data_IF_314638570097
#
_entry.id   IF_314638570097
#
_cell.length_a   1.000
_cell.length_b   1.000
_cell.length_c   1.000
_cell.angle_alpha   90.00
_cell.angle_beta   90.00
_cell.angle_gamma   90.00
#
_symmetry.space_group_name_H-M   'P 1'
#
loop_
_entity.id
_entity.type
_entity.pdbx_description
1 polymer ?
#
# COMPACT_ATOMS: atom_id res chain seq x y z
N UNK A 1 41.95 -1.22 56.66
CA UNK A 1 42.25 -2.58 55.62
C UNK A 1 43.63 -2.33 55.54
N UNK A 2 44.25 -4.09 55.42
CA UNK A 2 45.38 -4.27 55.92
C UNK A 2 46.48 -4.31 54.98
N UNK A 3 47.85 -3.81 54.78
CA UNK A 3 48.86 -3.78 53.90
C UNK A 3 48.62 -4.96 52.97
N UNK A 4 48.55 -5.99 53.65
CA UNK A 4 48.73 -7.56 52.85
C UNK A 4 47.26 -7.68 51.67
N UNK A 5 46.31 -6.84 52.52
CA UNK A 5 45.07 -6.79 51.07
C UNK A 5 44.88 -6.06 50.22
N UNK A 6 46.17 -4.75 50.40
CA UNK A 6 46.12 -3.99 49.12
C UNK A 6 47.07 -4.53 48.46
N UNK A 7 48.28 -5.23 49.17
CA UNK A 7 49.27 -6.33 47.93
C UNK A 7 48.51 -7.23 47.08
N UNK A 8 47.47 -7.86 47.77
CA UNK A 8 46.82 -8.80 46.90
C UNK A 8 45.55 -8.16 45.70
N UNK A 9 44.99 -6.80 46.25
CA UNK A 9 44.31 -6.29 45.04
C UNK A 9 45.51 -5.70 44.07
N UNK A 10 46.30 -5.25 43.98
CA UNK A 10 47.20 -4.59 43.14
C UNK A 10 47.70 -5.73 42.35
N UNK A 11 48.41 -6.90 43.09
CA UNK A 11 48.38 -8.40 41.91
C UNK A 11 47.25 -8.92 41.36
N UNK A 12 46.44 -8.58 41.64
CA UNK A 12 44.64 -8.85 41.19
C UNK A 12 44.53 -7.99 39.87
N UNK A 13 45.25 -6.96 40.26
CA UNK A 13 45.07 -5.78 38.98
C UNK A 13 45.70 -5.66 38.00
N UNK A 14 46.86 -5.92 38.49
CA UNK A 14 48.29 -6.58 37.24
C UNK A 14 47.62 -7.69 36.46
N UNK A 15 47.43 -8.79 36.86
CA UNK A 15 46.97 -9.83 36.47
C UNK A 15 45.53 -9.66 35.05
N UNK A 16 44.95 -8.54 35.98
CA UNK A 16 44.03 -7.91 34.66
C UNK A 16 44.11 -7.01 34.02
N UNK A 17 45.16 -6.20 33.45
CA UNK A 17 45.71 -5.39 32.84
C UNK A 17 46.81 -6.23 32.25
N UNK A 18 47.39 -7.01 32.47
CA UNK A 18 48.51 -8.06 31.41
C UNK A 18 47.63 -9.00 30.75
N UNK A 19 45.76 -9.30 30.95
CA UNK A 19 45.21 -10.07 30.04
C UNK A 19 44.22 -8.85 29.38
N UNK A 20 44.13 -8.01 29.82
CA UNK A 20 43.05 -6.85 29.12
C UNK A 20 44.11 -6.93 27.57
N UNK A 21 43.13 -6.47 26.84
CA UNK A 21 42.91 -6.28 25.26
C UNK A 21 43.48 -4.88 25.23
N UNK A 22 44.10 -4.17 24.17
CA UNK A 22 44.24 -2.70 24.62
C UNK A 22 43.31 -1.92 23.61
N UNK A 23 42.87 -1.36 24.46
CA UNK A 23 41.90 -0.23 23.59
C UNK A 23 42.26 0.60 22.18
N UNK A 24 43.59 0.50 21.80
CA UNK A 24 43.96 1.36 21.08
C UNK A 24 45.21 0.03 20.51
N UNK A 25 45.74 -0.48 18.89
CA UNK A 25 44.40 -0.39 18.18
C UNK A 25 43.29 -1.70 17.81
N UNK A 26 43.83 -2.82 18.97
CA UNK A 26 42.91 -3.86 18.92
C UNK A 26 41.30 -3.44 18.94
N UNK A 27 40.36 -3.05 20.13
CA UNK A 27 39.66 -2.80 20.25
C UNK A 27 38.56 -1.54 19.24
N UNK A 28 39.64 -0.45 18.69
CA UNK A 28 39.41 0.26 17.90
C UNK A 28 39.03 -0.60 16.07
N UNK A 29 39.89 -1.15 15.72
CA UNK A 29 39.90 -1.99 14.54
C UNK A 29 38.87 -3.24 14.74
N UNK A 30 38.08 -3.93 15.81
CA UNK A 30 37.26 -4.69 15.84
C UNK A 30 35.82 -3.83 15.94
N UNK A 31 35.96 -2.95 16.55
CA UNK A 31 34.96 -1.71 16.24
C UNK A 31 34.52 -1.20 14.60
N UNK A 32 35.57 -0.62 13.92
CA UNK A 32 35.50 -0.11 12.75
C UNK A 32 35.15 -1.90 12.05
N UNK A 33 36.13 -2.86 11.95
CA UNK A 33 34.80 -4.00 10.94
C UNK A 33 33.56 -4.14 11.35
N UNK A 34 33.24 -3.93 12.59
CA UNK A 34 31.07 -4.39 13.28
C UNK A 34 31.23 -3.62 12.50
N UNK A 35 31.52 -2.01 12.42
CA UNK A 35 30.67 -0.42 12.01
C UNK A 35 30.55 -0.76 10.82
N UNK A 36 31.56 -1.22 9.77
CA UNK A 36 31.63 -1.38 8.17
C UNK A 36 30.50 -2.52 8.14
N UNK A 37 30.48 -3.44 8.73
CA UNK A 37 29.86 -4.68 8.50
C UNK A 37 28.33 -4.50 8.24
N UNK A 38 27.89 -3.73 9.84
CA UNK A 38 26.38 -2.85 9.89
C UNK A 38 26.24 -2.05 8.68
N UNK A 39 26.60 -1.41 8.13
CA UNK A 39 26.71 0.06 7.02
C UNK A 39 27.05 -0.84 5.40
N UNK A 40 27.68 -1.93 5.61
CA UNK A 40 27.10 -2.26 4.48
C UNK A 40 26.32 -3.52 4.51
N UNK A 41 25.48 -4.15 5.41
CA UNK A 41 24.38 -4.39 5.82
C UNK A 41 23.08 -3.30 5.56
N UNK A 42 23.43 -2.19 6.24
CA UNK A 42 21.92 -1.27 5.66
C UNK A 42 22.10 -0.94 4.56
N UNK A 43 23.09 -0.70 3.56
CA UNK A 43 23.46 -0.58 2.44
C UNK A 43 22.53 -1.67 1.17
N UNK A 44 23.08 -3.26 1.31
CA UNK A 44 22.46 -3.79 1.08
C UNK A 44 20.74 -4.47 1.23
N UNK A 45 20.12 -3.89 2.47
CA UNK A 45 18.86 -3.85 2.54
C UNK A 45 18.19 -2.67 1.40
N UNK A 46 18.85 -1.71 2.04
CA UNK A 46 18.19 -0.51 1.25
C UNK A 46 18.09 -0.21 -0.48
N UNK A 47 19.61 -1.35 -1.04
CA UNK A 47 19.38 -1.48 -2.65
C UNK A 47 18.83 -3.04 -2.84
N UNK A 48 18.29 -3.77 -2.40
CA UNK A 48 17.82 -5.44 -2.46
C UNK A 48 16.24 -5.27 -1.70
N UNK A 49 16.13 -4.96 -0.82
CA UNK A 49 14.86 -4.68 -0.16
C UNK A 49 13.73 -3.68 -0.16
N UNK A 50 14.80 -2.24 -0.61
CA UNK A 50 13.69 -0.97 -0.29
C UNK A 50 13.42 -0.77 1.01
N UNK A 51 12.48 0.67 0.83
CA UNK A 51 12.21 1.28 1.63
C UNK A 51 10.78 1.44 0.69
N UNK A 52 9.35 0.99 1.89
CA UNK A 52 7.80 0.85 1.24
C UNK A 52 7.69 2.62 1.17
N UNK A 53 6.96 2.48 0.13
CA UNK A 53 6.94 4.10 -0.43
C UNK A 53 5.45 4.46 -0.04
N UNK A 54 5.40 5.38 0.76
CA UNK A 54 4.29 5.96 0.89
C UNK A 54 3.61 7.32 0.31
N UNK A 55 2.24 7.28 -0.03
CA UNK A 55 1.61 8.76 -1.21
C UNK A 55 2.37 9.80 -0.16
N UNK A 56 2.79 10.87 -0.91
CA UNK A 56 3.06 12.23 -0.12
C UNK A 56 1.98 12.54 0.60
N UNK A 57 2.58 13.19 1.78
CA UNK A 57 1.31 13.79 2.14
C UNK A 57 -0.44 14.49 1.66
N UNK A 58 -1.07 14.03 1.85
CA UNK A 58 -2.29 15.13 1.51
C UNK A 58 -3.14 15.21 3.06
N UNK A 59 -3.43 16.72 3.01
CA UNK A 59 -4.29 17.25 3.95
C UNK A 59 -5.36 16.94 3.75
N UNK A 60 -6.43 16.66 2.22
CA UNK A 60 -7.70 16.78 2.02
C UNK A 60 -7.90 15.08 1.96
N UNK A 61 -6.90 13.72 2.38
CA UNK A 61 -7.19 12.71 2.75
C UNK A 61 -7.55 12.71 4.64
N UNK A 62 -8.56 12.36 4.28
CA UNK A 62 -9.25 11.58 5.17
C UNK A 62 -9.24 10.27 5.66
N UNK A 63 -9.25 9.43 4.38
CA UNK A 63 -9.01 8.22 5.04
C UNK A 63 -7.95 7.44 5.38
N UNK A 64 -6.80 8.32 5.06
CA UNK A 64 -5.22 7.70 5.70
C UNK A 64 -5.27 7.79 7.06
N UNK A 65 -5.18 6.49 7.64
CA UNK A 65 -4.92 5.83 9.17
C UNK A 65 -2.99 6.19 9.56
N UNK A 66 -3.12 7.15 10.20
CA UNK A 66 -1.71 7.38 10.47
C UNK A 66 -1.33 6.24 11.59
N UNK A 67 -0.16 5.40 10.87
CA UNK A 67 0.45 4.52 12.14
C UNK A 67 1.71 4.95 12.31
N UNK A 68 2.62 4.93 13.36
CA UNK A 68 3.85 5.08 13.85
C UNK A 68 4.56 4.63 12.96
N UNK A 69 6.00 4.71 12.98
CA UNK A 69 7.13 3.89 12.61
C UNK A 69 7.32 2.56 13.29
N UNK A 70 7.79 1.29 12.59
CA UNK A 70 7.75 0.34 13.04
C UNK A 70 8.23 -0.02 15.02
N UNK A 71 9.62 0.88 15.19
CA UNK A 71 9.86 0.81 16.29
C UNK A 71 8.83 1.28 17.70
N UNK A 72 7.60 2.04 17.23
CA UNK A 72 6.78 2.54 17.98
C UNK A 72 5.35 1.62 17.98
N UNK A 73 5.02 0.70 17.22
CA UNK A 73 4.16 -0.26 17.03
C UNK A 73 4.15 -0.81 18.21
N UNK A 74 4.78 -0.93 19.35
CA UNK A 74 4.73 -2.04 20.27
C UNK A 74 3.69 -0.41 20.94
N UNK A 75 4.34 0.82 21.36
CA UNK A 75 3.64 1.72 21.56
C UNK A 75 2.54 2.07 21.21
N UNK A 76 2.07 2.34 20.22
CA UNK A 76 0.76 2.27 19.51
C UNK A 76 -0.27 1.41 20.30
N UNK A 77 0.37 -0.17 19.80
CA UNK A 77 -0.21 -0.97 20.67
C UNK A 77 -0.64 -1.20 22.41
N UNK A 78 0.09 -0.38 22.99
CA UNK A 78 0.07 -0.40 24.04
C UNK A 78 -1.16 0.53 24.42
N UNK A 79 -0.79 1.63 23.90
CA UNK A 79 -1.57 2.34 24.33
C UNK A 79 -3.21 2.41 23.70
N UNK A 80 -3.40 1.80 22.23
CA UNK A 80 -4.75 1.14 21.91
C UNK A 80 -5.24 0.28 23.09
N UNK A 81 -4.70 -1.15 24.01
CA UNK A 81 -4.82 -1.94 24.86
C UNK A 81 -5.38 -0.89 25.74
N UNK A 82 -4.48 0.45 26.27
CA UNK A 82 -4.60 1.14 27.94
C UNK A 82 -6.66 1.42 27.93
N UNK A 83 -6.66 2.10 26.28
CA UNK A 83 -7.80 2.69 26.14
C UNK A 83 -8.64 1.66 26.37
N UNK A 84 -8.76 0.27 25.89
CA UNK A 84 -10.01 -0.38 26.68
C UNK A 84 -10.32 -0.78 28.16
N UNK A 85 -9.12 -0.13 29.23
CA UNK A 85 -9.41 -0.24 30.78
C UNK A 85 -10.59 0.09 30.89
N UNK A 86 -11.52 -0.25 31.56
CA UNK A 86 -12.84 0.62 31.69
C UNK A 86 -12.73 1.79 32.86
N UNK A 87 -11.84 1.90 33.56
CA UNK A 87 -11.51 2.84 34.76
C UNK A 87 -10.56 3.99 34.26
N UNK A 88 -9.46 3.06 33.72
CA UNK A 88 -8.12 3.88 33.63
C UNK A 88 -7.94 4.54 31.96
N UNK A 89 -8.66 3.93 30.97
CA UNK A 89 -8.63 4.13 29.43
C UNK A 89 -9.19 5.31 29.15
N UNK A 90 -9.83 6.09 30.09
CA UNK A 90 -10.54 7.52 29.72
C UNK A 90 -9.63 8.52 30.15
N UNK A 91 -8.96 8.31 30.84
CA UNK A 91 -7.48 9.34 30.92
C UNK A 91 -6.01 9.06 30.30
N UNK A 92 -6.07 9.51 28.96
CA UNK A 92 -5.04 9.20 27.86
C UNK A 92 -3.73 9.46 28.49
N UNK A 93 -3.63 11.44 29.68
CA UNK A 93 -2.16 11.69 29.43
C UNK A 93 -1.67 10.40 30.15
N UNK A 94 -2.22 9.57 31.58
CA UNK A 94 -1.88 9.21 32.11
C UNK A 94 -1.22 8.05 30.87
N UNK A 95 -1.48 7.32 30.39
CA UNK A 95 -0.44 6.48 29.81
C UNK A 95 0.18 7.15 28.62
N UNK A 96 0.36 8.10 28.54
CA UNK A 96 1.50 9.06 27.70
C UNK A 96 2.51 9.95 28.41
N UNK A 97 2.30 10.06 29.66
CA UNK A 97 2.88 11.04 30.63
C UNK A 97 3.22 10.12 31.70
N UNK A 98 2.39 9.77 32.20
CA UNK A 98 2.79 8.94 33.72
C UNK A 98 3.85 7.83 33.06
N UNK A 99 3.37 6.46 32.66
CA UNK A 99 4.17 5.86 32.13
C UNK A 99 5.38 5.92 31.91
N UNK A 100 5.63 6.83 30.79
CA UNK A 100 7.26 7.18 30.90
C UNK A 100 8.00 7.51 31.43
N UNK A 101 7.62 8.23 32.42
CA UNK A 101 7.89 9.01 33.38
C UNK A 101 8.14 7.78 34.70
N UNK A 102 6.75 7.33 34.90
CA UNK A 102 7.46 6.08 35.73
C UNK A 102 9.09 4.90 35.14
N UNK A 103 8.33 4.94 34.06
CA UNK A 103 9.70 3.91 33.08
C UNK A 103 10.90 4.26 33.52
N UNK A 104 11.52 5.64 33.40
CA UNK A 104 11.94 6.41 33.55
C UNK A 104 13.02 6.59 34.48
N UNK A 105 11.85 6.50 35.59
CA UNK A 105 12.20 7.00 37.09
C UNK A 105 12.74 5.31 37.66
N UNK A 106 11.98 4.50 37.45
CA UNK A 106 12.46 2.94 37.64
C UNK A 106 13.77 2.69 37.06
N UNK A 107 14.05 2.81 35.92
CA UNK A 107 15.46 2.66 35.40
C UNK A 107 16.34 3.47 36.23
N UNK A 108 16.00 4.90 36.34
CA UNK A 108 17.43 5.51 37.06
C UNK A 108 17.82 5.04 38.56
N UNK A 109 16.44 4.41 39.21
CA UNK A 109 16.33 3.84 40.41
C UNK A 109 16.84 2.33 40.76
N UNK A 110 17.30 2.00 39.19
CA UNK A 110 18.05 0.19 39.51
C UNK A 110 18.87 0.38 40.30
N UNK A 111 19.82 0.86 40.15
CA UNK A 111 20.32 0.89 41.14
C UNK A 111 21.15 0.81 42.70
N UNK A 112 19.57 1.45 43.15
CA UNK A 112 18.86 1.67 44.23
C UNK A 112 18.78 0.33 44.69
N UNK A 113 17.59 -0.27 43.96
CA UNK A 113 16.41 -1.64 43.46
C UNK A 113 17.26 -2.51 43.71
N UNK A 114 17.95 -3.06 42.75
CA UNK A 114 19.10 -3.99 42.49
C UNK A 114 20.36 -3.97 43.46
N UNK A 115 20.65 -4.06 44.81
CA UNK A 115 21.75 -4.45 45.75
C UNK A 115 22.25 -5.68 45.28
N UNK A 116 22.24 -6.16 44.67
CA UNK A 116 23.04 -7.79 44.23
C UNK A 116 24.71 -7.57 44.17
N UNK A 117 25.28 -8.19 45.14
CA UNK A 117 26.93 -8.42 45.59
C UNK A 117 27.17 -8.89 44.05
N UNK A 118 26.71 -9.33 42.91
CA UNK A 118 26.97 -10.15 41.87
C UNK A 118 27.05 -9.19 40.65
N UNK A 119 28.25 -9.35 40.05
CA UNK A 119 28.14 -7.89 38.56
C UNK A 119 27.67 -8.65 37.39
N UNK A 120 28.44 -10.14 37.26
CA UNK A 120 27.58 -10.81 36.63
C UNK A 120 26.18 -10.99 35.88
N UNK A 121 26.02 -10.49 34.79
CA UNK A 121 24.65 -10.81 34.46
C UNK A 121 23.78 -11.90 34.43
N UNK A 122 24.15 -13.21 34.04
CA UNK A 122 24.06 -14.50 34.35
C UNK A 122 23.39 -14.70 35.27
N UNK A 123 23.66 -14.20 36.39
CA UNK A 123 23.81 -14.70 38.39
C UNK A 123 22.55 -13.54 38.62
N UNK A 124 21.98 -12.24 37.66
CA UNK A 124 21.29 -11.77 38.10
C UNK A 124 19.72 -12.03 37.47
N UNK A 125 18.93 -13.67 38.33
CA UNK A 125 17.89 -13.73 37.77
C UNK A 125 16.69 -12.94 38.00
N UNK A 126 16.42 -12.25 38.41
CA UNK A 126 15.46 -11.19 38.62
C UNK A 126 15.65 -10.27 37.36
N UNK A 127 16.77 -9.23 37.19
CA UNK A 127 16.88 -8.82 35.99
C UNK A 127 16.79 -9.16 34.52
N UNK A 128 17.20 -10.21 34.34
CA UNK A 128 17.23 -11.02 33.02
C UNK A 128 15.57 -11.57 33.26
N UNK A 129 15.07 -11.80 33.80
CA UNK A 129 13.65 -12.60 33.77
C UNK A 129 12.49 -10.90 33.74
N UNK A 130 12.80 -10.42 34.36
CA UNK A 130 12.37 -8.77 34.09
C UNK A 130 12.34 -8.26 32.36
N UNK A 131 13.53 -8.31 31.94
CA UNK A 131 13.79 -7.84 30.39
C UNK A 131 13.70 -8.95 29.77
N UNK A 132 13.52 -10.12 30.36
CA UNK A 132 12.64 -11.28 28.97
C UNK A 132 11.75 -11.07 28.79
N UNK A 133 10.71 -10.98 30.26
CA UNK A 133 9.26 -10.75 29.47
C UNK A 133 9.32 -9.07 29.15
N UNK A 134 9.67 -7.83 28.99
CA UNK A 134 9.97 -6.81 28.50
C UNK A 134 10.21 -7.37 27.14
N UNK A 135 11.05 -7.57 26.94
CA UNK A 135 11.28 -7.57 25.07
C UNK A 135 10.44 -8.75 24.54
N UNK A 136 9.98 -9.86 25.25
CA UNK A 136 8.68 -10.40 25.11
C UNK A 136 7.13 -9.87 24.40
N UNK A 137 7.44 -8.76 25.71
CA UNK A 137 6.36 -8.00 25.20
C UNK A 137 6.29 -7.03 23.92
N UNK A 138 7.27 -6.49 24.23
CA UNK A 138 7.59 -5.93 23.03
C UNK A 138 7.39 -5.95 21.68
N UNK A 139 7.97 -7.51 21.54
CA UNK A 139 8.19 -7.81 20.09
C UNK A 139 6.34 -8.42 19.83
N UNK A 140 5.61 -9.06 20.76
CA UNK A 140 4.77 -9.50 20.93
C UNK A 140 3.37 -8.96 20.45
N UNK A 141 3.63 -7.38 20.95
CA UNK A 141 2.40 -5.63 20.96
C UNK A 141 3.08 -5.00 19.58
N UNK A 142 4.22 -5.24 19.00
CA UNK A 142 4.58 -5.06 17.48
C UNK A 142 3.80 -5.81 16.44
N UNK A 143 4.01 -7.23 16.40
CA UNK A 143 3.45 -7.92 15.94
C UNK A 143 1.82 -7.87 15.45
N UNK A 144 1.29 -7.38 17.24
CA UNK A 144 0.21 -7.43 17.48
C UNK A 144 -0.57 -6.09 16.69
N UNK A 145 0.07 -4.96 16.59
CA UNK A 145 0.05 -3.81 16.14
C UNK A 145 -0.79 -3.55 14.92
N UNK A 146 -1.34 -4.41 14.02
CA UNK A 146 -2.00 -4.44 12.99
C UNK A 146 -2.90 -5.09 13.31
N UNK A 147 -3.49 -5.57 14.14
CA UNK A 147 -4.38 -6.57 14.64
C UNK A 147 -6.10 -5.56 15.37
N UNK A 148 -7.14 -5.35 14.75
CA UNK A 148 -8.45 -4.70 15.35
C UNK A 148 -8.43 -5.04 16.92
N UNK A 149 -8.74 -4.29 17.98
CA UNK A 149 -8.76 -4.60 19.27
C UNK A 149 -10.87 -4.63 19.30
N UNK A 150 -11.53 -4.28 18.26
CA UNK A 150 -13.06 -4.86 17.85
C UNK A 150 -12.88 -5.22 16.86
N UNK A 151 -13.52 -6.20 16.55
CA UNK A 151 -13.85 -6.98 15.15
C UNK A 151 -15.24 -6.07 14.59
N UNK A 152 -15.32 -6.46 13.22
CA UNK A 152 -16.20 -5.99 12.54
C UNK A 152 -17.60 -5.69 13.02
N UNK A 153 -17.86 -7.52 13.14
CA UNK A 153 -19.12 -7.85 14.07
C UNK A 153 -19.51 -7.23 15.57
N UNK A 154 -18.57 -6.21 15.72
CA UNK A 154 -18.48 -5.56 17.15
C UNK A 154 -18.36 -6.79 18.82
N UNK A 155 -17.62 -8.08 18.38
CA UNK A 155 -16.64 -8.99 19.25
C UNK A 155 -15.62 -7.94 19.78
N UNK A 156 -15.92 -7.90 21.29
CA UNK A 156 -14.12 -7.92 21.91
C UNK A 156 -13.41 -8.74 22.48
N UNK A 157 -13.88 -9.58 21.95
CA UNK A 157 -12.94 -11.10 22.58
C UNK A 157 -11.34 -10.63 22.04
N UNK A 158 -10.91 -10.66 20.89
CA UNK A 158 -9.51 -10.48 20.50
C UNK A 158 -9.39 -9.51 21.03
N UNK A 159 -9.44 -8.48 21.70
CA UNK A 159 -9.24 -6.82 22.20
C UNK A 159 -9.06 -7.40 23.51
N UNK A 160 -9.64 -8.16 24.47
CA UNK A 160 -9.80 -8.96 25.66
C UNK A 160 -8.28 -9.46 26.17
N UNK A 161 -8.33 -11.22 24.50
CA UNK A 161 -7.12 -11.51 24.62
C UNK A 161 -5.87 -10.64 24.34
N UNK A 162 -5.81 -9.67 24.02
CA UNK A 162 -4.78 -8.56 23.77
C UNK A 162 -3.92 -7.93 25.26
N UNK A 163 -5.04 -7.80 25.26
CA UNK A 163 -5.48 -6.78 26.57
C UNK A 163 -4.84 -8.18 27.81
N UNK A 164 -5.87 -8.84 27.69
CA UNK A 164 -5.11 -10.37 28.55
C UNK A 164 -3.27 -10.63 28.87
N UNK A 165 -2.79 -11.07 27.57
CA UNK A 165 -1.45 -10.93 26.61
C UNK A 165 -0.52 -9.95 27.32
N UNK A 166 -0.97 -8.59 26.97
CA UNK A 166 -0.33 -7.59 27.13
C UNK A 166 -0.28 -7.13 27.93
N UNK A 167 -1.05 -6.80 29.07
CA UNK A 167 -1.27 -5.81 29.91
C UNK A 167 -1.21 -6.93 31.42
N UNK A 168 -2.04 -7.88 31.80
CA UNK A 168 -2.13 -8.41 32.82
C UNK A 168 -1.28 -9.03 33.04
N UNK A 169 -0.92 -10.21 32.24
CA UNK A 169 0.39 -11.08 32.09
C UNK A 169 1.63 -10.78 32.73
N UNK A 170 2.01 -9.91 32.27
CA UNK A 170 3.37 -9.14 32.40
C UNK A 170 3.29 -8.51 33.72
N UNK A 171 2.31 -7.84 34.24
CA UNK A 171 1.88 -7.34 35.37
C UNK A 171 2.06 -7.99 36.94
N UNK A 172 1.20 -9.46 36.45
CA UNK A 172 1.18 -10.22 37.34
C UNK A 172 2.45 -11.04 37.66
N UNK A 173 2.98 -10.89 36.40
CA UNK A 173 4.69 -11.62 36.19
C UNK A 173 5.62 -11.07 36.94
N UNK A 174 5.66 -9.75 36.64
CA UNK A 174 6.59 -8.70 37.51
C UNK A 174 6.44 -8.80 39.26
N UNK A 175 4.97 -9.32 39.17
CA UNK A 175 4.96 -9.03 41.08
C UNK A 175 4.95 -10.67 41.36
N UNK A 176 4.79 -11.11 40.75
CA UNK A 176 5.38 -12.72 41.24
C UNK A 176 6.59 -13.06 41.00
N UNK A 177 7.97 -12.27 39.99
CA UNK A 177 9.19 -12.51 39.90
C UNK A 177 9.66 -11.52 41.91
N UNK A 178 9.38 -10.31 41.92
CA UNK A 178 9.74 -9.78 43.15
C UNK A 178 9.18 -10.95 44.46
N UNK A 179 8.30 -11.07 44.38
CA UNK A 179 7.55 -12.08 45.60
C UNK A 179 8.98 -13.43 45.59
N UNK A 180 9.09 -13.94 44.59
CA UNK A 180 10.03 -15.22 44.23
C UNK A 180 11.73 -14.45 44.37
N UNK A 181 12.05 -13.57 44.58
CA UNK A 181 13.36 -12.77 44.37
C UNK A 181 14.14 -13.65 44.97
N UNK A 182 13.78 -14.61 45.81
CA UNK A 182 15.70 -14.75 46.58
C UNK A 182 15.38 -16.50 46.22
N UNK A 183 14.47 -16.73 45.16
CA UNK A 183 14.41 -18.27 44.67
C UNK A 183 14.74 -18.04 43.28
N UNK A 184 16.25 -18.77 42.21
CA UNK A 184 16.30 -18.42 41.28
C UNK A 184 15.32 -19.43 40.26
N UNK A 185 15.15 -20.98 40.98
CA UNK A 185 14.30 -21.77 40.07
C UNK A 185 13.30 -21.27 39.65
N UNK A 186 12.19 -21.15 40.56
CA UNK A 186 10.78 -20.26 40.54
C UNK A 186 10.49 -19.18 39.46
N UNK A 187 11.66 -18.43 39.69
CA UNK A 187 11.71 -17.29 38.68
C UNK A 187 11.84 -17.94 37.02
N UNK A 188 12.59 -18.41 37.20
CA UNK A 188 13.22 -19.41 35.95
C UNK A 188 12.24 -19.91 35.25
N UNK A 189 10.78 -20.20 36.37
CA UNK A 189 9.76 -21.00 36.05
C UNK A 189 8.86 -20.48 35.69
N UNK A 190 8.32 -19.44 36.38
CA UNK A 190 7.81 -18.37 35.93
C UNK A 190 7.91 -17.80 35.14
N UNK A 191 9.36 -17.09 34.41
CA UNK A 191 9.41 -16.38 33.24
C UNK A 191 8.96 -17.45 32.44
N UNK A 192 9.40 -18.58 32.49
CA UNK A 192 9.00 -19.72 30.94
C UNK A 192 7.49 -19.85 30.67
N UNK A 193 6.77 -19.90 31.93
CA UNK A 193 5.82 -20.05 31.85
C UNK A 193 4.91 -18.71 31.09
N UNK A 194 5.31 -17.67 31.94
CA UNK A 194 4.44 -16.32 31.31
C UNK A 194 5.26 -15.89 29.74
N UNK A 195 6.12 -16.42 29.38
CA UNK A 195 6.63 -16.38 28.32
C UNK A 195 5.65 -17.35 27.16
N UNK A 196 5.80 -18.55 27.60
CA UNK A 196 4.83 -19.14 26.62
C UNK A 196 3.36 -18.79 26.56
N UNK A 197 2.92 -18.43 27.76
CA UNK A 197 1.36 -17.89 27.77
C UNK A 197 1.19 -16.92 26.89
N UNK A 198 2.28 -16.32 26.99
CA UNK A 198 2.23 -14.49 25.78
C UNK A 198 2.02 -15.16 24.91
N UNK A 199 3.23 -15.62 24.07
CA UNK A 199 3.15 -16.16 22.91
C UNK A 199 2.51 -16.95 22.31
N UNK A 200 1.66 -18.05 23.50
CA UNK A 200 0.28 -18.81 22.58
C UNK A 200 -0.57 -17.87 22.21
N UNK A 201 -1.27 -16.92 23.71
CA UNK A 201 -2.35 -15.96 23.61
C UNK A 201 -2.01 -15.34 22.24
N UNK A 202 -1.08 -14.50 21.96
CA UNK A 202 -0.66 -14.01 20.88
C UNK A 202 -0.86 -14.98 19.86
N UNK A 203 -0.09 -15.08 19.74
CA UNK A 203 -0.13 -16.52 18.65
C UNK A 203 -1.66 -16.75 17.92
N UNK A 204 -2.56 -17.14 19.25
CA UNK A 204 -4.16 -17.38 19.10
C UNK A 204 -4.53 -15.93 18.54
N UNK A 205 -4.24 -14.79 19.02
CA UNK A 205 -4.89 -13.34 18.44
C UNK A 205 -4.39 -13.21 16.96
N UNK A 206 -3.36 -13.72 16.80
CA UNK A 206 -2.87 -13.58 15.28
C UNK A 206 -3.41 -14.64 14.20
N UNK A 207 -3.54 -15.94 14.61
CA UNK A 207 -4.62 -16.93 13.74
C UNK A 207 -5.50 -16.64 13.92
N UNK A 208 -6.60 -15.76 14.53
CA UNK A 208 -7.94 -15.64 14.38
C UNK A 208 -8.07 -13.88 14.15
N UNK A 209 -7.16 -13.00 13.77
CA UNK A 209 -6.54 -12.18 13.05
C UNK A 209 -7.58 -12.34 11.61
N UNK A 210 -8.45 -11.29 11.13
CA UNK A 210 -9.27 -11.29 10.18
C UNK A 210 -7.67 -11.10 8.80
N UNK A 211 -7.97 -11.83 7.73
CA UNK A 211 -7.51 -11.28 6.14
C UNK A 211 -6.86 -9.98 6.39
N UNK A 212 -5.89 -9.76 5.89
CA UNK A 212 -5.22 -8.65 5.88
C UNK A 212 -5.93 -7.85 4.40
N UNK A 213 -7.28 -7.59 4.55
CA UNK A 213 -8.02 -7.01 3.22
C UNK A 213 -6.75 -5.97 2.60
N UNK A 214 -5.91 -6.05 1.55
CA UNK A 214 -5.09 -5.69 0.84
C UNK A 214 -6.05 -4.54 0.38
N UNK A 215 -6.17 -3.24 1.41
CA UNK A 215 -6.20 -2.06 0.53
C UNK A 215 -5.11 -1.56 0.01
N UNK A 216 -4.13 -2.09 -0.81
CA UNK A 216 -3.63 -1.48 -1.37
C UNK A 216 -4.10 -0.35 -2.89
N UNK A 217 -4.47 0.92 -1.79
CA UNK A 217 -4.08 1.91 -2.63
C UNK A 217 -2.36 0.97 -3.21
N UNK A 218 -2.53 0.47 -4.33
CA UNK A 218 -1.38 0.70 -5.58
C UNK A 218 -0.80 2.00 -5.32
N UNK A 219 -0.22 2.08 -4.82
CA UNK A 219 0.60 3.72 -4.59
C UNK A 219 1.96 3.66 -5.63
N UNK A 220 1.57 3.99 -6.57
CA UNK A 220 2.51 3.98 -8.11
C UNK A 220 3.60 3.91 -7.30
N UNK A 221 4.55 3.25 -7.12
CA UNK A 221 6.35 3.40 -6.51
C UNK A 221 7.14 3.89 -7.48
N UNK A 222 7.16 2.81 -8.89
CA UNK A 222 7.71 3.25 -9.37
C UNK A 222 7.70 4.16 -10.84
N UNK A 223 8.19 5.22 -11.53
CA UNK A 223 8.43 5.75 -12.77
C UNK A 223 6.73 5.19 -13.76
N UNK A 224 6.82 4.12 -13.99
CA UNK A 224 6.52 3.22 -14.66
C UNK A 224 5.19 2.90 -14.14
N UNK A 225 4.77 2.93 -13.18
CA UNK A 225 3.41 2.28 -12.31
C UNK A 225 2.86 4.21 -12.50
N UNK A 226 3.40 4.95 -11.85
CA UNK A 226 2.89 6.31 -12.06
C UNK A 226 2.72 7.04 -12.91
N UNK A 227 3.10 6.45 -14.37
CA UNK A 227 2.66 7.12 -15.68
C UNK A 227 1.33 6.16 -15.91
N UNK A 228 1.58 4.67 -16.15
CA UNK A 228 0.36 3.85 -15.89
C UNK A 228 -0.65 4.78 -14.99
N UNK A 229 -0.95 4.29 -13.89
CA UNK A 229 -1.70 5.19 -12.88
C UNK A 229 -2.72 6.92 -13.75
N UNK A 230 -1.52 7.33 -14.01
CA UNK A 230 -1.69 8.44 -14.49
C UNK A 230 -2.31 8.91 -15.85
N UNK A 231 -2.37 7.73 -16.56
CA UNK A 231 -2.55 7.39 -17.72
C UNK A 231 -4.20 7.20 -17.82
N UNK A 232 -4.70 5.80 -16.64
CA UNK A 232 -5.73 5.41 -16.12
C UNK A 232 -6.54 6.60 -15.92
N UNK A 233 -6.25 7.57 -14.84
CA UNK A 233 -6.81 8.46 -14.10
C UNK A 233 -7.29 9.54 -15.40
N UNK A 234 -6.35 10.09 -16.18
CA UNK A 234 -6.67 10.98 -17.27
C UNK A 234 -7.06 10.63 -18.14
N UNK A 235 -7.86 9.04 -18.28
CA UNK A 235 -8.69 8.75 -19.18
C UNK A 235 -10.17 8.26 -18.80
N UNK A 236 -10.35 8.46 -17.80
CA UNK A 236 -11.55 8.59 -16.98
C UNK A 236 -12.21 9.92 -16.59
N UNK A 237 -11.31 10.92 -16.50
CA UNK A 237 -11.26 12.38 -15.71
C UNK A 237 -11.01 13.62 -17.21
N UNK A 238 -10.20 12.87 -18.20
CA UNK A 238 -9.58 14.02 -18.83
C UNK A 238 -9.71 14.09 -20.42
N UNK A 239 -9.72 12.90 -21.15
CA UNK A 239 -10.39 12.78 -22.40
C UNK A 239 -11.24 13.25 -22.85
N UNK A 240 -12.25 13.08 -22.38
CA UNK A 240 -13.90 13.70 -22.48
C UNK A 240 -14.01 15.62 -23.44
N UNK A 241 -13.06 16.26 -22.54
CA UNK A 241 -12.38 17.01 -22.82
C UNK A 241 -11.61 17.66 -23.90
N UNK A 242 -10.57 17.02 -23.20
CA UNK A 242 -8.83 16.88 -23.41
C UNK A 242 -8.29 16.10 -24.99
N UNK A 243 -8.97 15.04 -25.35
CA UNK A 243 -8.64 14.53 -26.00
C UNK A 243 -7.58 12.96 -25.70
N UNK A 244 -7.60 11.78 -26.36
CA UNK A 244 -6.20 10.86 -25.79
C UNK A 244 -5.08 11.51 -26.08
N UNK A 245 -4.71 12.24 -26.68
CA UNK A 245 -3.41 12.93 -26.77
C UNK A 245 -3.25 14.30 -26.41
N UNK A 246 -4.28 15.08 -25.49
CA UNK A 246 -4.38 16.84 -25.25
C UNK A 246 -4.46 17.80 -26.11
N UNK A 247 -4.83 17.20 -27.70
CA UNK A 247 -4.49 18.18 -28.89
C UNK A 247 -5.96 18.91 -29.01
N UNK A 248 -6.67 18.74 -28.30
CA UNK A 248 -8.05 19.50 -28.30
C UNK A 248 -7.82 21.07 -27.87
N UNK A 249 -8.22 21.91 -29.44
CA UNK A 249 -7.82 23.06 -28.92
C UNK A 249 -9.09 24.10 -29.45
N UNK A 250 -9.86 23.39 -29.37
CA UNK A 250 -11.77 24.48 -29.22
C UNK A 250 -12.54 23.20 -27.79
N UNK A 251 -13.25 24.46 -27.78
CA UNK A 251 -14.32 23.86 -26.78
C UNK A 251 -15.45 23.40 -27.21
N UNK A 252 -15.97 21.99 -27.14
CA UNK A 252 -16.97 21.69 -27.33
C UNK A 252 -17.94 21.08 -26.55
N UNK A 253 -19.20 21.39 -26.16
CA UNK A 253 -20.40 20.81 -25.26
C UNK A 253 -20.08 21.19 -24.39
N UNK A 254 -19.51 21.90 -23.94
CA UNK A 254 -19.55 23.30 -22.49
C UNK A 254 -20.91 24.52 -22.98
N UNK A 255 -21.40 24.25 -21.90
CA UNK A 255 -22.66 25.39 -21.74
C UNK A 255 -22.03 26.69 -21.82
N UNK A 256 -22.39 28.24 -22.91
CA UNK A 256 -22.08 29.01 -22.88
C UNK A 256 -20.42 29.31 -23.17
N UNK A 257 -19.59 28.30 -23.77
CA UNK A 257 -17.84 28.53 -23.77
C UNK A 257 -17.72 27.64 -25.62
N UNK A 258 -18.82 27.45 -26.16
CA UNK A 258 -18.94 26.68 -27.11
C UNK A 258 -18.32 26.92 -28.57
N UNK A 259 -17.25 27.11 -29.38
CA UNK A 259 -16.59 27.05 -30.01
C UNK A 259 -14.81 28.18 -29.47
N UNK A 260 -15.05 28.18 -28.56
CA UNK A 260 -13.86 29.12 -27.78
C UNK A 260 -12.66 28.43 -28.19
N UNK A 261 -11.85 29.28 -28.21
CA UNK A 261 -10.50 28.70 -29.04
C UNK A 261 -9.23 28.60 -27.23
N UNK A 262 -8.63 27.31 -27.33
CA UNK A 262 -8.05 27.18 -25.73
C UNK A 262 -6.41 26.64 -26.45
N UNK A 263 -5.56 26.59 -25.73
CA UNK A 263 -3.85 26.31 -26.18
C UNK A 263 -4.25 24.92 -25.70
N UNK A 264 -4.07 23.34 -26.56
CA UNK A 264 -4.06 22.49 -26.13
C UNK A 264 -2.85 22.06 -25.00
N UNK A 265 -3.50 21.48 -24.12
CA UNK A 265 -2.75 20.34 -23.27
C UNK A 265 -1.25 19.95 -23.18
N UNK A 266 -1.28 19.33 -24.05
CA UNK A 266 0.03 18.70 -24.86
C UNK A 266 0.80 20.08 -25.39
N UNK A 267 0.81 21.20 -26.31
CA UNK A 267 1.31 21.92 -26.39
C UNK A 267 2.37 22.37 -25.76
N UNK A 268 3.64 22.76 -26.38
CA UNK A 268 4.80 23.27 -25.30
C UNK A 268 4.72 24.34 -24.73
N UNK A 269 3.52 25.38 -24.83
CA UNK A 269 3.00 26.23 -24.41
C UNK A 269 2.84 26.30 -22.75
N UNK A 270 2.05 25.60 -22.88
CA UNK A 270 1.90 24.64 -21.62
C UNK A 270 2.61 23.81 -21.39
N UNK A 271 2.97 22.79 -21.51
CA UNK A 271 4.21 21.97 -21.19
C UNK A 271 5.51 23.02 -20.67
N UNK A 272 5.52 23.37 -21.47
CA UNK A 272 7.39 24.39 -20.94
C UNK A 272 7.05 25.35 -20.34
N UNK A 273 5.73 26.11 -20.06
CA UNK A 273 5.45 27.05 -18.84
C UNK A 273 5.08 27.44 -17.64
N UNK A 274 3.99 25.88 -17.80
CA UNK A 274 3.33 25.95 -16.59
C UNK A 274 4.58 25.10 -15.43
N UNK A 275 4.74 25.10 -14.22
CA UNK A 275 5.21 23.97 -13.20
C UNK A 275 4.64 22.70 -13.01
N UNK A 276 5.33 21.67 -12.92
CA UNK A 276 4.15 20.66 -11.86
C UNK A 276 3.44 21.32 -10.97
N UNK A 277 4.00 21.94 -9.91
CA UNK A 277 3.27 22.36 -8.86
C UNK A 277 2.32 23.55 -9.59
N UNK A 278 2.18 23.61 -10.52
CA UNK A 278 0.92 24.68 -11.27
C UNK A 278 0.32 24.05 -11.47
N UNK A 279 0.43 23.37 -12.45
CA UNK A 279 -0.07 22.15 -13.26
C UNK A 279 -1.08 21.22 -12.10
N UNK A 280 -0.95 21.03 -10.79
CA UNK A 280 -1.11 20.35 -9.61
C UNK A 280 -2.70 21.73 -9.66
N UNK A 281 -2.55 22.59 -9.33
CA UNK A 281 -3.56 23.78 -9.15
C UNK A 281 -4.37 23.97 -9.84
N UNK A 282 -4.09 23.95 -10.99
CA UNK A 282 -4.71 23.84 -12.15
C UNK A 282 -6.07 22.35 -12.50
N UNK A 283 -5.59 21.88 -12.05
CA UNK A 283 -5.98 20.31 -12.00
C UNK A 283 -6.83 20.28 -10.63
N UNK A 284 -6.84 20.82 -9.41
CA UNK A 284 -7.05 20.50 -8.14
C UNK A 284 -8.58 21.52 -8.32
N UNK A 285 -7.74 22.71 -8.68
CA UNK A 285 -9.05 24.05 -8.87
C UNK A 285 -10.13 24.21 -9.49
N UNK A 286 -9.67 23.39 -10.81
CA UNK A 286 -9.62 24.03 -11.66
C UNK A 286 -9.53 24.88 -12.74
N UNK A 287 -10.52 25.36 -14.15
CA UNK A 287 -10.31 26.74 -14.34
C UNK A 287 -11.71 26.65 -14.60
N UNK A 288 -12.61 27.57 -14.58
CA UNK A 288 -14.03 28.12 -14.41
C UNK A 288 -14.23 28.84 -15.79
N UNK A 289 -13.23 29.74 -15.77
CA UNK A 289 -13.31 30.71 -16.89
C UNK A 289 -12.83 30.11 -18.40
N UNK A 290 -12.48 28.45 -18.43
CA UNK A 290 -12.20 27.75 -19.32
C UNK A 290 -13.27 26.45 -19.78
N UNK A 291 -13.94 26.15 -18.89
CA UNK A 291 -15.19 24.88 -18.41
C UNK A 291 -14.61 23.90 -17.58
N UNK A 292 -13.55 24.17 -17.03
CA UNK A 292 -12.56 23.14 -16.48
C UNK A 292 -13.08 22.96 -14.79
N UNK A 293 -13.58 21.87 -14.62
CA UNK A 293 -14.19 21.79 -13.00
C UNK A 293 -13.31 21.81 -12.20
N UNK A 294 -13.73 21.68 -10.92
CA UNK A 294 -12.41 21.10 -9.64
C UNK A 294 -12.40 20.02 -9.68
N UNK A 295 -10.86 18.95 -9.64
CA UNK A 295 -11.01 17.65 -9.61
C UNK A 295 -10.26 17.61 -8.35
N UNK A 296 -9.33 18.37 -7.40
CA UNK A 296 -9.35 17.71 -6.05
C UNK A 296 -10.44 17.66 -5.31
N UNK A 297 -9.78 17.00 -4.52
CA UNK A 297 -10.67 16.65 -3.25
C UNK A 297 -10.89 18.00 -1.85
N UNK A 298 -10.02 18.44 -2.39
CA UNK A 298 -9.45 20.22 -1.63
C UNK A 298 -10.75 20.78 -1.49
N UNK A 299 -11.26 20.98 -3.07
CA UNK A 299 -12.14 21.78 -3.71
C UNK A 299 -13.12 21.04 -4.56
N UNK A 300 -13.99 20.10 -3.43
CA UNK A 300 -15.22 19.56 -3.78
C UNK A 300 -15.27 18.02 -4.78
N UNK A 301 -13.75 18.49 -5.32
CA UNK A 301 -13.66 17.16 -6.95
C UNK A 301 -13.14 15.44 -6.38
N UNK A 302 -12.80 14.63 -6.84
CA UNK A 302 -12.65 13.19 -6.47
C UNK A 302 -11.40 12.50 -6.75
N UNK A 303 -10.48 13.47 -6.99
CA UNK A 303 -8.92 13.33 -6.72
C UNK A 303 -8.13 13.83 -5.66
N UNK A 304 -7.23 12.56 -5.28
CA UNK A 304 -6.51 12.96 -4.15
C UNK A 304 -5.26 13.96 -4.85
N UNK A 305 -4.50 14.34 -3.87
CA UNK A 305 -2.56 15.14 -4.52
C UNK A 305 -2.31 13.76 -5.00
N UNK A 306 -1.83 13.04 -4.60
CA UNK A 306 -1.25 11.64 -5.40
C UNK A 306 -1.77 11.09 -6.88
N UNK A 307 -2.95 11.22 -7.31
CA UNK A 307 -3.64 10.69 -8.38
C UNK A 307 -3.52 12.11 -9.25
N UNK A 308 -3.21 13.46 -8.58
CA UNK A 308 -3.01 14.32 -9.87
C UNK A 308 -1.15 14.64 -10.13
N UNK A 309 -0.58 14.43 -9.23
CA UNK A 309 0.54 14.21 -9.49
C UNK A 309 0.58 12.99 -10.40
N UNK A 310 0.03 11.80 -10.56
CA UNK A 310 0.10 10.89 -11.83
C UNK A 310 -0.38 11.44 -13.04
N UNK A 311 -1.39 12.12 -12.62
CA UNK A 311 -1.91 12.50 -14.41
C UNK A 311 -0.42 13.30 -15.19
N UNK A 312 -0.35 14.36 -14.23
CA UNK A 312 0.80 15.43 -14.33
C UNK A 312 1.89 14.90 -14.92
N UNK A 313 2.47 13.50 -14.48
CA UNK A 313 3.44 12.77 -14.70
C UNK A 313 3.21 12.04 -16.17
N UNK A 314 2.07 11.41 -16.14
CA UNK A 314 1.83 11.07 -17.38
C UNK A 314 1.80 11.86 -18.70
N UNK A 315 1.38 13.34 -18.36
CA UNK A 315 1.21 14.20 -19.15
C UNK A 315 3.10 14.60 -19.61
N UNK A 316 3.45 14.82 -18.83
CA UNK A 316 5.24 14.76 -19.15
C UNK A 316 5.73 13.83 -19.80
N UNK A 317 5.64 12.62 -19.24
CA UNK A 317 6.42 11.71 -20.08
C UNK A 317 5.82 11.16 -21.55
N UNK A 318 4.61 11.56 -21.48
CA UNK A 318 3.82 11.04 -22.75
C UNK A 318 3.93 12.48 -24.12
N UNK A 319 4.22 13.13 -23.32
CA UNK A 319 4.14 14.70 -24.32
C UNK A 319 5.08 15.92 -24.38
N UNK A 320 5.87 15.66 -23.50
CA UNK A 320 6.92 16.72 -23.17
C UNK A 320 8.28 16.23 -23.66
N UNK A 321 8.90 16.99 -24.87
CA UNK A 321 9.90 16.39 -25.30
C UNK A 321 11.59 16.48 -24.70
N UNK A 322 11.13 16.69 -23.49
CA UNK A 322 12.42 17.08 -22.10
C UNK A 322 12.37 15.91 -21.36
N UNK A 323 11.32 15.12 -21.56
CA UNK A 323 11.66 13.64 -20.78
C UNK A 323 11.60 12.51 -21.52
N UNK A 324 12.86 11.90 -21.56
CA UNK A 324 12.89 10.38 -21.80
C UNK A 324 11.55 9.45 -21.15
N UNK A 325 10.85 9.39 -22.14
CA UNK A 325 9.81 8.45 -21.62
C UNK A 325 10.41 6.71 -21.36
N UNK A 326 10.25 6.14 -20.35
CA UNK A 326 10.86 4.81 -19.64
C UNK A 326 10.12 3.70 -21.09
N UNK A 327 10.72 2.67 -21.37
CA UNK A 327 9.59 1.59 -21.94
C UNK A 327 8.19 1.33 -20.91
N UNK A 328 7.12 1.84 -21.29
CA UNK A 328 5.98 1.56 -20.89
C UNK A 328 5.66 -0.02 -21.26
N UNK A 329 5.33 -0.81 -20.27
CA UNK A 329 4.77 -1.80 -20.84
C UNK A 329 3.38 -1.78 -21.84
N UNK A 330 3.05 -2.62 -22.80
CA UNK A 330 1.78 -2.42 -23.28
C UNK A 330 0.48 -3.03 -22.46
N UNK A 331 -0.56 -2.10 -22.91
CA UNK A 331 -1.79 -2.29 -22.41
C UNK A 331 -2.26 -3.76 -21.72
N UNK A 332 -1.88 -4.62 -22.46
CA UNK A 332 -1.90 -6.05 -22.58
C UNK A 332 -0.93 -6.59 -22.37
N UNK A 333 -0.70 -8.03 -22.57
CA UNK A 333 -0.11 -8.88 -23.25
C UNK A 333 -0.34 -9.22 -24.69
N UNK A 334 1.29 -8.98 -25.80
CA UNK A 334 0.60 -9.54 -26.63
C UNK A 334 -0.07 -11.49 -27.07
N UNK A 335 -1.31 -11.26 -27.52
CA UNK A 335 -1.56 -12.85 -27.64
C UNK A 335 -0.96 -13.59 -28.89
N UNK A 336 -0.79 -14.65 -28.68
CA UNK A 336 -0.14 -16.04 -29.25
C UNK A 336 -0.77 -16.65 -30.17
N UNK A 337 -0.66 -16.86 -31.31
CA UNK A 337 -1.24 -17.77 -32.45
C UNK A 337 -2.39 -18.57 -31.74
N UNK A 338 -3.20 -18.83 -31.90
CA UNK A 338 -4.37 -19.47 -31.03
C UNK A 338 -4.63 -19.13 -29.72
N UNK A 339 -4.24 -18.22 -29.18
CA UNK A 339 -4.32 -17.69 -27.74
C UNK A 339 -5.57 -17.43 -27.47
N UNK A 340 -6.92 -17.36 -26.46
CA UNK A 340 -7.90 -16.90 -26.31
C UNK A 340 -7.69 -15.86 -25.34
N UNK A 341 -7.88 -14.71 -25.07
CA UNK A 341 -7.89 -13.90 -24.42
C UNK A 341 -8.88 -13.76 -23.13
N UNK A 342 -8.60 -13.43 -22.07
CA UNK A 342 -9.50 -12.95 -20.75
C UNK A 342 -9.93 -12.02 -20.60
N UNK A 343 -11.22 -11.69 -19.96
CA UNK A 343 -11.58 -10.36 -19.45
C UNK A 343 -10.37 -10.13 -18.53
N UNK A 344 -10.08 -10.64 -17.65
CA UNK A 344 -8.93 -10.04 -16.77
C UNK A 344 -7.95 -9.24 -16.70
N UNK A 345 -7.42 -10.03 -17.89
CA UNK A 345 -5.76 -9.83 -18.04
C UNK A 345 -5.96 -8.81 -19.56
N UNK A 346 -6.89 -8.69 -20.39
CA UNK A 346 -6.75 -8.45 -21.55
C UNK A 346 -7.82 -7.56 -22.24
N UNK A 347 -9.31 -7.78 -21.66
CA UNK A 347 -10.45 -6.61 -21.71
C UNK A 347 -10.49 -5.60 -21.16
N UNK A 348 -10.25 -6.32 -19.44
CA UNK A 348 -10.20 -4.84 -18.55
C UNK A 348 -9.54 -3.59 -18.53
N UNK A 349 -7.75 -3.69 -19.04
CA UNK A 349 -7.41 -2.82 -19.10
C UNK A 349 -7.89 -1.77 -20.16
N UNK A 350 -8.32 -2.42 -21.30
CA UNK A 350 -9.05 -1.53 -22.80
C UNK A 350 -10.13 -1.27 -21.97
N UNK A 351 -11.48 -1.66 -21.52
CA UNK A 351 -12.14 -1.18 -21.04
C UNK A 351 -12.07 0.38 -20.04
N UNK A 352 -11.25 0.12 -19.30
CA UNK A 352 -10.93 1.07 -18.72
C UNK A 352 -10.06 1.98 -19.12
N UNK A 353 -9.24 1.84 -19.90
CA UNK A 353 -8.72 3.18 -20.70
C UNK A 353 -9.31 3.89 -21.67
N UNK A 354 -10.60 2.88 -22.52
CA UNK A 354 -11.24 3.83 -23.67
C UNK A 354 -12.45 3.57 -23.40
N UNK A 355 -12.89 3.27 -22.65
CA UNK A 355 -14.41 2.69 -22.32
C UNK A 355 -15.02 3.46 -21.26
N UNK A 356 -15.03 3.23 -20.03
CA UNK A 356 -15.34 3.90 -18.69
C UNK A 356 -15.56 5.33 -18.56
N UNK A 357 -14.79 5.95 -19.25
CA UNK A 357 -15.18 7.54 -19.25
C UNK A 357 -16.31 7.52 -19.16
N UNK A 358 -17.21 6.94 -20.59
CA UNK A 358 -18.61 7.23 -21.01
C UNK A 358 -19.23 6.24 -20.58
N UNK A 359 -19.04 5.02 -20.70
CA UNK A 359 -19.90 3.99 -20.20
C UNK A 359 -20.03 3.67 -18.81
N UNK A 360 -20.52 4.61 -18.38
CA UNK A 360 -20.34 4.51 -16.17
C UNK A 360 -21.76 5.06 -16.42
N UNK A 361 -22.23 5.20 -15.15
CA UNK A 361 -23.63 5.63 -14.31
C UNK A 361 -23.96 7.42 -14.56
N UNK A 362 -24.69 7.52 -15.17
CA UNK A 362 -25.24 8.90 -14.85
C UNK A 362 -24.53 9.68 -16.20
N UNK A 363 -23.87 9.15 -16.98
CA UNK A 363 -23.60 9.49 -18.61
C UNK A 363 -24.88 8.66 -19.75
N UNK A 364 -24.76 9.68 -20.59
CA UNK A 364 -25.90 9.49 -21.88
C UNK A 364 -25.26 8.23 -22.77
N UNK A 365 -25.75 7.09 -22.37
CA UNK A 365 -24.55 5.55 -22.62
C UNK A 365 -25.58 4.31 -23.24
N UNK A 366 -27.32 4.93 -22.80
CA UNK A 366 -27.68 3.72 -23.78
C UNK A 366 -28.29 3.31 -22.18
N UNK A 367 -27.66 3.24 -20.96
CA UNK A 367 -27.66 2.55 -20.05
C UNK A 367 -26.56 1.43 -20.04
N UNK A 368 -25.82 1.75 -20.47
CA UNK A 368 -25.16 0.29 -21.15
C UNK A 368 -23.53 0.73 -20.02
N UNK A 369 -23.03 0.06 -18.93
CA UNK A 369 -22.31 0.17 -18.14
C UNK A 369 -21.48 -0.92 -18.50
N UNK A 370 -19.87 -0.42 -18.52
CA UNK A 370 -18.30 -1.53 -18.16
C UNK A 370 -17.62 -0.83 -16.96
N UNK A 371 -18.31 -1.24 -16.03
CA UNK A 371 -17.19 -1.03 -14.68
C UNK A 371 -17.35 -2.09 -14.47
N UNK A 372 -17.80 -3.49 -14.53
CA UNK A 372 -17.61 -4.71 -13.83
C UNK A 372 -17.48 -5.74 -15.28
N UNK A 373 -16.84 -7.10 -15.10
CA UNK A 373 -17.69 -7.77 -16.43
C UNK A 373 -19.07 -8.07 -16.42
N UNK A 374 -19.64 -8.18 -15.16
CA UNK A 374 -21.03 -8.66 -15.54
C UNK A 374 -22.33 -7.28 -16.32
N UNK A 375 -21.39 -6.57 -15.68
CA UNK A 375 -22.26 -4.92 -15.84
C UNK A 375 -22.11 -4.97 -17.64
N UNK A 376 -20.72 -5.22 -18.33
CA UNK A 376 -20.34 -5.05 -19.49
C UNK A 376 -21.37 -6.06 -20.09
N UNK A 377 -21.88 -7.75 -19.42
CA UNK A 377 -22.53 -8.05 -20.40
C UNK A 377 -24.31 -8.54 -19.49
N UNK A 378 -24.73 -7.74 -18.85
CA UNK A 378 -26.20 -7.50 -18.56
C UNK A 378 -26.97 -6.04 -18.38
N UNK A 379 -26.00 -4.81 -19.10
CA UNK A 379 -26.56 -3.83 -18.79
C UNK A 379 -26.73 -3.32 -19.96
N UNK A 380 -27.50 -1.90 -19.97
CA UNK A 380 -28.14 -1.40 -21.22
C UNK A 380 -29.14 -1.86 -22.12
N UNK A 381 -29.54 -0.85 -22.80
CA UNK A 381 -30.97 -1.13 -23.28
C UNK A 381 -31.45 -2.13 -24.18
N UNK A 382 -30.04 -2.28 -24.74
CA UNK A 382 -29.58 -3.15 -25.60
C UNK A 382 -28.83 -3.94 -25.18
N UNK A 383 -28.84 -4.92 -23.45
CA UNK A 383 -28.10 -5.44 -23.48
C UNK A 383 -28.24 -6.90 -23.83
N UNK A 384 -29.20 -7.57 -24.33
CA UNK A 384 -29.45 -8.72 -25.24
C UNK A 384 -28.45 -8.75 -26.28
N UNK A 385 -28.27 -7.59 -27.06
CA UNK A 385 -27.53 -7.17 -28.37
C UNK A 385 -26.24 -6.70 -28.10
N UNK A 386 -25.87 -5.87 -26.91
CA UNK A 386 -24.52 -5.37 -27.05
C UNK A 386 -23.22 -6.19 -27.08
N UNK A 387 -22.74 -7.76 -26.63
CA UNK A 387 -22.41 -8.64 -26.35
C UNK A 387 -23.00 -9.93 -26.31
N UNK A 388 -22.48 -10.57 -27.94
CA UNK A 388 -23.29 -12.27 -27.92
C UNK A 388 -22.06 -12.99 -27.84
N UNK A 389 -21.95 -14.14 -27.13
CA UNK A 389 -20.83 -14.97 -27.19
C UNK A 389 -20.80 -15.98 -28.78
N UNK A 390 -19.91 -15.82 -29.26
CA UNK A 390 -19.38 -16.07 -30.45
C UNK A 390 -20.40 -15.66 -32.09
N UNK A 391 -20.75 -14.19 -31.78
CA UNK A 391 -21.17 -13.66 -32.74
C UNK A 391 -21.07 -12.34 -33.38
N UNK A 392 -20.11 -12.71 -34.33
CA UNK A 392 -20.02 -11.14 -35.20
C UNK A 392 -20.36 -10.05 -35.20
N UNK A 393 -21.73 -10.04 -34.92
CA UNK A 393 -22.82 -8.94 -34.92
C UNK A 393 -23.36 -8.45 -33.82
N UNK A 394 -22.44 -9.02 -32.70
CA UNK A 394 -22.49 -8.03 -31.28
C UNK A 394 -22.29 -6.63 -31.61
N UNK A 395 -23.21 -5.90 -30.97
CA UNK A 395 -22.82 -4.05 -31.21
C UNK A 395 -21.53 -3.69 -30.64
N UNK A 396 -21.06 -4.00 -29.58
CA UNK A 396 -19.64 -3.59 -29.36
C UNK A 396 -18.80 -4.29 -30.45
N UNK A 397 -18.86 -5.21 -30.93
CA UNK A 397 -17.94 -5.35 -31.91
C UNK A 397 -18.42 -4.87 -33.60
N UNK A 398 -19.00 -4.43 -33.18
CA UNK A 398 -19.57 -3.49 -34.94
C UNK A 398 -18.95 -2.20 -34.35
N UNK A 399 -19.71 -1.78 -33.45
CA UNK A 399 -19.46 -0.25 -32.99
C UNK A 399 -18.08 0.02 -33.16
N UNK A 400 -16.94 -0.89 -32.57
CA UNK A 400 -15.66 -0.66 -32.15
C UNK A 400 -14.81 -0.81 -33.69
N UNK A 401 -15.71 -1.40 -34.62
CA UNK A 401 -14.86 -1.27 -36.08
C UNK A 401 -15.60 -0.43 -37.06
N UNK A 402 -16.25 0.61 -36.04
CA UNK A 402 -16.04 1.92 -36.70
C UNK A 402 -17.90 1.64 -37.32
N UNK A 403 -18.81 0.98 -37.40
CA UNK A 403 -19.80 0.56 -37.86
C UNK A 403 -20.80 0.95 -37.21
N UNK A 404 -22.10 2.05 -37.30
CA UNK A 404 -22.72 2.40 -36.87
C UNK A 404 -23.72 1.25 -36.47
N UNK A 405 -25.01 1.28 -35.51
CA UNK A 405 -25.86 0.43 -35.51
C UNK A 405 -27.26 1.11 -35.97
N UNK A 406 -27.61 0.79 -36.42
CA UNK A 406 -29.21 1.35 -37.56
C UNK A 406 -30.72 0.55 -37.14
N UNK A 407 -31.68 1.05 -36.93
CA UNK A 407 -33.27 0.24 -36.76
C UNK A 407 -33.56 0.08 -37.97
N UNK A 408 -34.68 -0.65 -38.11
CA UNK A 408 -35.49 -1.30 -38.89
C UNK A 408 -35.47 -0.44 -40.33
N UNK A 409 -35.69 0.82 -39.82
CA UNK A 409 -36.01 1.98 -41.26
C UNK A 409 -34.81 2.90 -41.23
N UNK A 410 -33.57 2.53 -40.94
CA UNK A 410 -32.34 2.75 -41.53
C UNK A 410 -31.91 4.24 -40.30
N UNK A 411 -32.52 4.40 -39.61
CA UNK A 411 -32.33 5.34 -38.62
C UNK A 411 -30.94 5.20 -37.88
N UNK A 412 -30.27 5.90 -37.40
CA UNK A 412 -29.30 5.74 -36.55
C UNK A 412 -29.54 5.62 -34.86
N UNK A 413 -29.57 3.85 -34.44
CA UNK A 413 -29.52 4.31 -32.68
C UNK A 413 -28.23 4.25 -32.11
N UNK A 414 -26.83 3.93 -32.72
CA UNK A 414 -26.35 3.82 -32.03
C UNK A 414 -24.94 4.24 -32.87
N UNK A 415 -24.11 5.05 -32.23
CA UNK A 415 -22.91 5.83 -33.13
C UNK A 415 -21.80 4.76 -32.96
N UNK A 416 -20.78 4.88 -34.02
CA UNK A 416 -19.54 4.39 -34.43
C UNK A 416 -18.99 4.51 -32.81
N UNK A 417 -17.79 3.68 -32.22
CA UNK A 417 -17.17 4.03 -30.61
C UNK A 417 -15.85 3.54 -30.74
N UNK A 418 -14.63 4.36 -30.29
CA UNK A 418 -15.28 5.75 -29.29
C UNK A 418 -15.65 6.73 -30.55
N UNK A 419 -16.42 7.92 -30.03
CA UNK A 419 -16.42 8.61 -31.21
C UNK A 419 -15.67 9.68 -31.22
N UNK A 420 -14.23 9.63 -31.16
CA UNK A 420 -13.38 10.54 -31.32
C UNK A 420 -11.95 9.75 -32.22
N UNK A 421 -11.67 8.51 -31.62
CA UNK A 421 -10.49 8.21 -32.33
C UNK A 421 -11.03 6.36 -32.71
N UNK A 422 -10.47 6.04 -33.72
CA UNK A 422 -10.55 4.58 -34.13
C UNK A 422 -9.66 4.18 -32.38
N UNK A 423 -10.52 2.98 -32.47
CA UNK A 423 -9.78 2.09 -31.67
C UNK A 423 -8.40 1.25 -32.71
N UNK A 424 -7.12 1.17 -31.90
CA UNK A 424 -5.64 0.07 -32.58
C UNK A 424 -6.48 -1.09 -33.46
N UNK A 425 -5.69 -1.56 -34.15
CA UNK A 425 -6.63 -3.07 -35.21
C UNK A 425 -6.06 -4.02 -34.06
N UNK A 426 -4.69 -4.29 -33.12
CA UNK A 426 -4.76 -4.68 -32.23
C UNK A 426 -5.51 -5.51 -31.09
N UNK A 427 -6.17 -4.26 -30.58
CA UNK A 427 -7.44 -4.23 -29.80
C UNK A 427 -8.44 -4.58 -29.93
N UNK A 428 -8.94 -4.37 -30.95
CA UNK A 428 -10.15 -4.41 -32.11
C UNK A 428 -9.63 -6.29 -32.11
N UNK A 429 -8.67 -6.66 -32.64
CA UNK A 429 -8.49 -8.10 -33.02
C UNK A 429 -8.38 -8.82 -31.12
N UNK A 430 -8.27 -8.31 -30.36
CA UNK A 430 -8.49 -8.51 -28.57
C UNK A 430 -9.68 -8.99 -27.99
N UNK A 431 -10.74 -8.19 -28.75
CA UNK A 431 -12.63 -7.97 -28.74
C UNK A 431 -12.78 -9.15 -29.31
N UNK A 432 -12.74 -9.15 -30.64
CA UNK A 432 -13.26 -10.03 -31.73
C UNK A 432 -12.81 -11.71 -31.12
N UNK A 433 -11.80 -12.16 -30.74
CA UNK A 433 -11.46 -13.20 -30.53
C UNK A 433 -12.03 -13.29 -28.87
N UNK A 434 -12.03 -12.45 -27.73
CA UNK A 434 -12.57 -12.81 -26.52
C UNK A 434 -14.23 -13.27 -26.86
N UNK A 435 -14.75 -12.41 -27.65
CA UNK A 435 -16.02 -12.55 -28.13
C UNK A 435 -16.81 -13.97 -28.55
N UNK A 436 -16.33 -13.88 -29.62
CA UNK A 436 -16.08 -14.71 -30.48
C UNK A 436 -15.66 -16.55 -29.43
N UNK A 437 -15.06 -16.63 -28.65
CA UNK A 437 -14.60 -17.56 -27.97
C UNK A 437 -15.26 -17.61 -26.95
N UNK A 438 -16.09 -16.87 -26.69
CA UNK A 438 -17.44 -17.35 -25.58
C UNK A 438 -17.16 -16.20 -23.89
N UNK A 439 -16.01 -15.28 -24.17
CA UNK A 439 -15.75 -14.39 -23.15
C UNK A 439 -15.22 -14.88 -21.92
N UNK A 440 -14.38 -15.64 -22.27
CA UNK A 440 -13.68 -16.41 -20.40
C UNK A 440 -13.19 -15.17 -19.47
N UNK A 441 -14.03 -15.13 -18.39
CA UNK A 441 -13.56 -13.83 -17.08
C UNK A 441 -12.53 -14.08 -16.97
N UNK A 442 -11.49 -15.31 -16.27
CA UNK A 442 -10.01 -15.17 -15.94
C UNK A 442 -9.12 -16.06 -16.97
N UNK A 443 -8.00 -15.55 -16.55
CA UNK A 443 -7.33 -16.30 -17.10
C UNK A 443 -6.71 -17.79 -17.21
N UNK A 444 -7.55 -18.66 -16.40
CA UNK A 444 -7.46 -19.98 -16.56
C UNK A 444 -8.69 -20.44 -17.41
N UNK A 445 -9.69 -19.89 -17.07
CA UNK A 445 -10.73 -20.19 -18.32
C UNK A 445 -10.11 -20.05 -19.72
N UNK A 446 -9.76 -19.06 -20.08
CA UNK A 446 -9.10 -18.39 -21.22
C UNK A 446 -7.86 -19.80 -21.85
N UNK A 447 -6.72 -20.02 -20.36
CA UNK A 447 -6.54 -21.07 -21.16
C UNK A 447 -6.58 -22.15 -21.48
N UNK A 448 -8.44 -22.94 -20.50
CA UNK A 448 -8.67 -24.09 -21.41
C UNK A 448 -9.16 -23.80 -22.99
N UNK A 449 -9.58 -22.75 -23.41
CA UNK A 449 -10.20 -22.36 -24.34
C UNK A 449 -9.01 -21.86 -25.69
N UNK A 450 -7.48 -21.79 -25.09
CA UNK A 450 -6.61 -22.00 -26.04
C UNK A 450 -5.98 -22.77 -26.75
N UNK A 451 -6.38 -22.87 -28.28
CA UNK A 451 -5.57 -23.99 -28.79
C UNK A 451 -4.08 -23.94 -29.15
N UNK A 452 -3.17 -24.61 -28.64
CA UNK A 452 -1.74 -24.64 -28.72
C UNK A 452 -1.12 -24.92 -30.22
N UNK A 453 -0.59 -23.93 -31.19
CA UNK A 453 -0.34 -23.90 -32.05
C UNK A 453 0.75 -25.80 -32.02
N UNK A 454 0.04 -26.56 -33.30
CA UNK A 454 1.42 -27.83 -33.38
C UNK A 454 2.44 -27.50 -33.53
N UNK A 455 3.69 -27.79 -33.56
CA UNK A 455 4.47 -27.01 -33.75
C UNK A 455 5.08 -28.03 -35.09
N UNK A 456 5.08 -27.13 -36.07
CA UNK A 456 5.85 -27.34 -37.55
C UNK A 456 7.07 -28.12 -37.16
N UNK A 457 7.16 -29.71 -37.95
CA UNK A 457 8.48 -30.20 -37.68
C UNK A 457 9.24 -29.05 -38.75
N UNK A 458 10.70 -28.56 -38.23
CA UNK A 458 11.70 -27.88 -38.80
C UNK A 458 11.95 -28.47 -40.15
N UNK A 459 12.23 -28.38 -41.77
CA UNK A 459 12.05 -28.62 -42.94
C UNK A 459 13.44 -29.35 -42.77
#
# INVERSE_FOLDING_TARGET
MNDETKKQIQERYERHLDKGERFWPDTIFKDLIMSLGIFVLLLLLATFIGVPAEPKADPSDTSYIPRPEWYFLFLFKFLALYGQLPLIGKIEWLATVLVPVIALGVLTLIPFIEKSPQRHYSKRGLSISIMTIMVIGIVLLTLMSEVPTVSEDGSTLLGTLQTIAGIFIPVIAYFLLFVFKSNNRLMVWTTSLVAVSMILISGTVLALAPEKKAEETEVATTLVDQIVAGQDLYSVHCVECHGDDGSVAIIAGVEGLEGEKITPINSRDVLYTITDSAMYEVIAYGRPNAGMIPFGKTYGGELSRSEIDYITIFMRYSWDDRFEAPEVPELFPPLAEGEVPSYDVHIQPIVKRYCISCHRAGKDNNNYLMTSYEEMLATGDNAANNIIAGDENSYVLQTIQEHPILDENGEEIISMMPPTNALKPNVVDVFIRWIMNGMPQTAEEAATLSVTPEATPAP
#
